data_IF_608519695476
#
_entry.id   IF_608519695476
#
_cell.length_a   1.000
_cell.length_b   1.000
_cell.length_c   1.000
_cell.angle_alpha   90.00
_cell.angle_beta   90.00
_cell.angle_gamma   90.00
#
_symmetry.space_group_name_H-M   'P 1'
#
loop_
_entity.id
_entity.type
_entity.pdbx_description
1 polymer ?
#
# COMPACT_ATOMS: atom_id res chain seq x y z
N UNK A 1 -3.87 16.34 23.31
CA UNK A 1 -2.94 17.58 23.05
C UNK A 1 -3.24 17.81 21.44
N UNK A 2 -4.25 18.47 20.58
CA UNK A 2 -4.51 18.70 19.12
C UNK A 2 -3.01 19.24 18.95
N UNK A 3 -1.87 18.59 18.45
CA UNK A 3 -1.14 19.17 17.92
C UNK A 3 -1.40 20.04 16.80
N UNK A 4 -1.15 21.55 16.69
CA UNK A 4 -1.75 22.16 15.96
C UNK A 4 -0.37 21.95 14.20
N UNK A 5 -0.51 20.74 13.76
CA UNK A 5 0.50 20.75 12.91
C UNK A 5 0.34 21.62 12.12
N UNK A 6 1.42 22.28 11.19
CA UNK A 6 1.91 23.21 10.69
C UNK A 6 0.63 23.29 9.27
N UNK A 7 -0.41 24.00 9.33
CA UNK A 7 -1.70 24.00 7.97
C UNK A 7 -0.91 23.02 6.94
N UNK A 8 -0.04 23.13 6.30
CA UNK A 8 0.54 22.71 5.31
C UNK A 8 0.94 21.42 5.22
N UNK A 9 1.17 20.72 6.33
CA UNK A 9 1.06 19.12 6.46
C UNK A 9 0.02 18.50 6.63
N UNK A 10 -0.50 19.39 7.53
CA UNK A 10 -2.81 18.80 7.31
C UNK A 10 -2.97 18.88 5.93
N UNK A 11 -2.87 19.68 5.22
CA UNK A 11 -3.39 19.52 4.05
C UNK A 11 -2.46 18.41 3.02
N UNK A 12 -1.05 18.46 3.34
CA UNK A 12 -0.27 17.48 2.40
C UNK A 12 -0.61 16.16 2.86
N UNK A 13 -0.96 15.67 4.13
CA UNK A 13 -1.58 14.32 4.89
C UNK A 13 -2.61 13.87 4.03
N UNK A 14 -3.97 15.20 4.16
CA UNK A 14 -4.98 15.17 3.41
C UNK A 14 -5.13 14.71 1.86
N UNK A 15 -4.55 15.36 1.69
CA UNK A 15 -4.22 15.44 -0.46
C UNK A 15 -3.51 13.95 -0.06
N UNK A 16 -2.54 13.51 0.44
CA UNK A 16 -1.77 12.04 0.51
C UNK A 16 -2.91 11.14 0.54
N UNK A 17 -3.85 11.01 1.70
CA UNK A 17 -4.95 10.04 1.76
C UNK A 17 -5.83 10.22 0.48
N UNK A 18 -6.27 11.24 0.05
CA UNK A 18 -7.46 11.37 -1.30
C UNK A 18 -6.62 10.92 -2.04
N UNK A 19 -5.05 10.91 -2.49
CA UNK A 19 -4.67 10.34 -3.57
C UNK A 19 -4.26 9.10 -3.90
N UNK A 20 -3.79 9.08 -2.76
CA UNK A 20 -3.44 7.23 -2.79
C UNK A 20 -4.79 6.47 -2.31
N UNK A 21 -5.81 6.55 -1.97
CA UNK A 21 -6.95 5.88 -2.15
C UNK A 21 -7.83 6.27 -3.63
N UNK A 22 -7.31 7.19 -4.24
CA UNK A 22 -7.73 7.42 -5.75
C UNK A 22 -7.03 6.40 -6.71
N UNK A 23 -5.78 6.05 -5.72
CA UNK A 23 -4.50 5.08 -6.64
C UNK A 23 -5.10 3.52 -6.38
N UNK A 24 -5.16 3.45 -5.10
CA UNK A 24 -5.76 2.25 -5.04
C UNK A 24 -7.00 1.81 -5.64
N UNK A 25 -8.18 2.44 -5.64
CA UNK A 25 -8.90 2.21 -6.40
C UNK A 25 -9.08 1.94 -8.12
N UNK A 26 -8.10 2.53 -8.60
CA UNK A 26 -7.43 2.85 -10.00
C UNK A 26 -6.92 1.58 -10.32
N UNK A 27 -6.00 0.41 -8.94
CA UNK A 27 -4.84 0.04 -9.40
C UNK A 27 -6.17 -1.43 -9.08
N UNK A 28 -6.97 -1.31 -7.87
CA UNK A 28 -8.14 -2.55 -7.99
C UNK A 28 -9.09 -2.48 -9.70
N UNK A 29 -9.56 -1.32 -10.61
CA UNK A 29 -9.92 -1.40 -11.54
C UNK A 29 -8.83 -2.24 -12.59
N UNK A 30 -7.88 -1.96 -12.53
CA UNK A 30 -6.40 -3.23 -13.46
C UNK A 30 -6.37 -4.12 -12.91
N UNK A 31 -6.50 -4.22 -11.33
CA UNK A 31 -6.79 -5.85 -10.99
C UNK A 31 -7.73 -6.78 -11.91
N UNK A 32 -8.70 -6.19 -12.01
CA UNK A 32 -9.98 -6.74 -12.22
C UNK A 32 -9.89 -6.90 -14.08
N UNK A 33 -9.09 -5.83 -14.39
CA UNK A 33 -9.70 -5.09 -15.92
C UNK A 33 -8.58 -5.50 -16.70
N UNK A 34 -7.49 -6.07 -16.09
CA UNK A 34 -5.97 -6.43 -16.85
C UNK A 34 -6.01 -7.22 -17.83
N UNK A 35 -5.47 -6.86 -18.77
CA UNK A 35 -5.41 -7.58 -20.27
C UNK A 35 -4.21 -8.81 -20.13
N UNK A 36 -3.11 -8.66 -19.51
CA UNK A 36 -2.09 -9.49 -19.28
C UNK A 36 -2.13 -9.96 -17.61
N UNK A 37 -1.57 -11.00 -16.99
CA UNK A 37 -1.33 -11.57 -15.85
C UNK A 37 -0.31 -10.71 -15.39
N UNK A 38 0.36 -10.31 -15.95
CA UNK A 38 1.74 -9.04 -15.25
C UNK A 38 1.27 -8.13 -15.40
N UNK A 39 0.15 -7.59 -16.18
CA UNK A 39 -0.69 -6.26 -15.52
C UNK A 39 -1.29 -6.31 -13.98
N UNK A 40 -1.90 -7.77 -13.76
CA UNK A 40 -2.63 -7.72 -12.68
C UNK A 40 -1.98 -8.15 -11.41
N UNK A 41 -0.68 -8.88 -11.75
CA UNK A 41 0.22 -9.00 -10.56
C UNK A 41 1.41 -7.66 -10.02
N UNK A 42 1.56 -6.56 -11.35
CA UNK A 42 1.77 -5.37 -10.84
C UNK A 42 0.74 -4.37 -9.54
N UNK A 43 -0.31 -4.06 -10.43
CA UNK A 43 -1.64 -3.64 -9.60
C UNK A 43 -2.21 -4.46 -8.64
N UNK A 44 -1.60 -5.47 -8.33
CA UNK A 44 -1.84 -6.05 -6.88
C UNK A 44 -0.89 -5.28 -5.92
N UNK A 45 0.37 -5.62 -6.47
CA UNK A 45 1.44 -5.10 -6.19
C UNK A 45 1.51 -3.96 -5.11
N UNK A 46 0.75 -2.91 -5.93
CA UNK A 46 0.91 -0.96 -6.21
C UNK A 46 -0.47 -1.22 -5.15
N UNK A 47 -1.43 -1.94 -5.33
CA UNK A 47 -2.59 -1.95 -3.92
C UNK A 47 -1.49 -1.97 -2.66
N UNK A 48 -0.70 -3.41 -2.75
CA UNK A 48 -0.44 -3.57 -1.25
C UNK A 48 0.78 -2.07 -0.99
N UNK A 49 1.13 -1.75 -1.59
CA UNK A 49 2.50 -0.98 -1.29
C UNK A 49 1.55 0.46 -0.77
N UNK A 50 0.35 0.92 -1.68
CA UNK A 50 -0.63 2.43 -1.15
C UNK A 50 -1.25 1.99 -0.12
N UNK A 51 -2.03 0.81 0.48
CA UNK A 51 -2.29 0.60 1.89
C UNK A 51 -1.45 0.70 2.98
N UNK A 52 0.15 0.25 2.98
CA UNK A 52 1.22 0.72 3.74
C UNK A 52 0.40 2.25 3.63
N UNK A 53 0.90 2.92 2.71
CA UNK A 53 1.11 4.53 2.84
C UNK A 53 -0.03 4.99 3.37
N UNK A 54 -1.15 4.46 3.13
CA UNK A 54 -2.50 4.90 3.46
C UNK A 54 -2.33 4.88 5.05
N UNK A 55 -1.71 3.59 6.09
CA UNK A 55 -1.73 3.13 6.88
C UNK A 55 -0.96 3.96 7.84
N UNK A 56 -0.19 4.59 7.27
CA UNK A 56 0.91 5.84 7.55
C UNK A 56 0.90 6.82 7.84
N UNK A 57 0.02 7.79 6.59
CA UNK A 57 -0.57 8.78 6.49
C UNK A 57 -1.65 9.18 7.61
N UNK A 58 -2.56 7.48 7.76
CA UNK A 58 -3.36 7.92 8.71
C UNK A 58 -3.04 8.11 10.28
N UNK A 59 -1.78 7.30 10.38
CA UNK A 59 -1.21 7.08 11.71
C UNK A 59 -0.84 8.38 12.16
N UNK A 60 -0.65 9.42 11.30
CA UNK A 60 0.01 11.09 11.45
C UNK A 60 -1.10 11.87 11.62
N UNK A 61 -2.13 11.22 10.82
CA UNK A 61 -3.68 12.03 11.04
C UNK A 61 -4.26 11.89 12.55
N UNK A 62 -4.18 10.77 13.26
CA UNK A 62 -4.80 10.96 14.09
C UNK A 62 -4.22 10.33 15.35
N UNK A 63 -2.58 10.75 15.24
CA UNK A 63 -1.49 10.92 16.30
C UNK A 63 -1.36 9.32 17.08
N UNK A 64 -1.74 8.32 16.63
CA UNK A 64 -2.16 6.84 17.27
C UNK A 64 -1.25 5.88 16.56
N UNK A 65 0.03 5.53 17.05
CA UNK A 65 1.24 4.95 16.50
C UNK A 65 0.88 3.23 16.31
N UNK A 66 -0.35 2.65 16.74
CA UNK A 66 -0.82 1.36 16.27
C UNK A 66 -0.59 1.43 14.78
N UNK A 67 -1.43 2.16 14.22
CA UNK A 67 -1.51 2.45 12.43
C UNK A 67 0.49 2.53 12.22
N UNK A 68 1.19 2.84 12.61
CA UNK A 68 2.41 2.30 12.47
C UNK A 68 2.85 0.93 12.06
N UNK A 69 2.44 0.46 13.68
CA UNK A 69 2.89 -1.05 13.61
C UNK A 69 2.16 -1.98 12.78
N UNK A 70 0.89 -1.63 12.41
CA UNK A 70 0.13 -2.04 11.25
C UNK A 70 0.62 -1.95 10.04
N UNK A 71 1.73 -1.01 9.83
CA UNK A 71 1.82 -0.30 8.48
C UNK A 71 3.08 -1.26 8.40
N UNK A 72 3.76 -1.19 9.47
CA UNK A 72 5.33 -2.24 9.45
C UNK A 72 5.05 -3.71 8.85
N UNK A 73 3.90 -4.57 9.97
CA UNK A 73 3.51 -5.65 9.08
C UNK A 73 2.82 -6.04 8.13
N UNK A 74 2.48 -4.73 7.37
CA UNK A 74 1.88 -4.99 6.11
C UNK A 74 2.76 -5.13 4.99
N UNK A 75 4.13 -3.90 5.52
CA UNK A 75 4.78 -3.81 4.90
C UNK A 75 5.69 -4.74 4.69
N UNK A 76 5.99 -5.47 5.72
CA UNK A 76 6.71 -6.85 5.64
C UNK A 76 6.11 -8.12 4.99
N UNK A 77 4.77 -8.12 5.32
CA UNK A 77 4.32 -9.42 4.33
C UNK A 77 3.87 -9.12 3.06
N UNK A 78 3.74 -8.04 2.61
CA UNK A 78 3.55 -7.08 1.57
C UNK A 78 4.66 -7.89 0.72
N UNK A 79 5.62 -7.43 0.78
CA UNK A 79 7.34 -7.75 0.34
C UNK A 79 7.51 -8.89 0.39
N UNK A 80 7.15 -10.13 0.91
CA UNK A 80 7.20 -11.31 1.02
C UNK A 80 6.71 -11.53 0.18
N UNK A 81 5.34 -11.91 0.07
CA UNK A 81 4.18 -11.75 -1.20
C UNK A 81 5.19 -11.69 -2.47
N UNK A 82 5.55 -10.55 -3.03
CA UNK A 82 6.12 -10.09 -3.85
C UNK A 82 7.41 -10.86 -4.29
N UNK A 83 8.45 -11.78 -3.38
CA UNK A 83 9.01 -12.38 -3.11
C UNK A 83 8.75 -13.47 -4.15
N UNK A 84 7.68 -14.42 -3.13
CA UNK A 84 6.84 -15.53 -3.47
C UNK A 84 6.32 -15.87 -5.06
N UNK A 85 6.14 -14.64 -5.57
CA UNK A 85 5.33 -14.19 -6.45
C UNK A 85 6.59 -14.53 -7.69
N UNK A 86 7.23 -13.81 -7.62
CA UNK A 86 8.34 -13.84 -8.33
C UNK A 86 9.46 -14.92 -8.41
N UNK A 87 9.40 -15.73 -7.11
CA UNK A 87 9.93 -16.64 -7.14
C UNK A 87 8.98 -17.91 -7.75
N UNK A 88 8.12 -18.00 -7.68
CA UNK A 88 7.28 -19.11 -8.39
C UNK A 88 6.92 -18.56 -9.61
N UNK A 89 6.98 -17.33 -10.37
CA UNK A 89 7.16 -17.25 -11.88
C UNK A 89 8.36 -18.01 -12.41
N UNK A 90 9.55 -17.86 -11.27
CA UNK A 90 11.20 -18.25 -12.19
C UNK A 90 11.06 -19.70 -11.97
N UNK A 91 11.05 -19.90 -10.69
CA UNK A 91 11.42 -21.78 -10.65
C UNK A 91 10.05 -22.73 -10.99
N UNK A 92 8.66 -22.22 -10.84
CA UNK A 92 7.62 -23.04 -11.43
C UNK A 92 7.30 -23.42 -9.77
N UNK A 93 7.95 -23.20 -8.43
CA UNK A 93 7.83 -24.14 -7.49
C UNK A 93 7.97 -23.00 -6.14
N UNK A 94 7.43 -22.92 -4.61
CA UNK A 94 7.73 -21.95 -4.23
C UNK A 94 8.93 -22.23 -2.59
N UNK A 95 8.57 -23.38 -2.42
CA UNK A 95 9.02 -24.56 -1.21
C UNK A 95 9.96 -25.77 -1.79
N UNK A 96 11.09 -25.93 -1.78
CA UNK A 96 11.74 -27.36 -2.05
C UNK A 96 12.22 -28.24 -0.88
#
# INVERSE_FOLDING_TARGET
MATELPGFLSLAITVGLVVASGVTLLAGYRVIFGPTTPDRVVALDTIATNVVAIAVLFALQTDDGFFIDVSLVLAIIGFISTIAVARYVSEGDIIE
#
